data_IF_998427568917
#
_entry.id   IF_998427568917
#
_cell.length_a   1.000
_cell.length_b   1.000
_cell.length_c   1.000
_cell.angle_alpha   90.00
_cell.angle_beta   90.00
_cell.angle_gamma   90.00
#
_symmetry.space_group_name_H-M   'P 1'
#
loop_
_entity.id
_entity.type
_entity.pdbx_description
1 polymer ?
#
# COMPACT_ATOMS: atom_id res chain seq x y z
N UNK A 1 1.80 -12.43 4.42
CA UNK A 1 2.63 -11.46 5.17
C UNK A 1 1.37 -11.57 6.86
N UNK A 2 2.45 -11.33 8.01
CA UNK A 2 1.61 -11.05 9.05
C UNK A 2 0.66 -9.64 9.19
N UNK A 3 -0.76 -9.46 9.83
CA UNK A 3 -1.70 -8.82 9.16
C UNK A 3 -0.94 -7.36 10.40
N UNK A 4 -0.48 -7.09 11.10
CA UNK A 4 0.42 -6.03 11.68
C UNK A 4 1.59 -5.25 10.96
N UNK A 5 2.27 -6.47 10.19
CA UNK A 5 2.64 -5.56 9.31
C UNK A 5 2.28 -4.53 7.92
N UNK A 6 0.79 -5.22 7.38
CA UNK A 6 0.27 -4.62 6.50
C UNK A 6 -0.66 -3.76 7.10
N UNK A 7 -0.90 -2.79 8.35
CA UNK A 7 -1.29 -2.15 9.09
C UNK A 7 0.00 -1.10 9.18
N UNK A 8 1.41 -1.37 9.70
CA UNK A 8 2.70 -0.58 9.79
C UNK A 8 2.69 0.07 8.34
N UNK A 9 2.32 -0.50 7.51
CA UNK A 9 3.40 -0.10 5.87
C UNK A 9 1.51 0.58 5.30
N UNK A 10 0.50 0.38 6.20
CA UNK A 10 -1.09 0.98 5.79
C UNK A 10 -0.54 2.79 5.96
N UNK A 11 0.17 2.62 8.02
CA UNK A 11 0.30 3.86 8.35
C UNK A 11 1.29 4.68 7.54
N UNK A 12 2.23 4.31 7.65
CA UNK A 12 3.34 4.79 6.61
C UNK A 12 3.05 5.64 4.75
N UNK A 13 2.03 4.79 4.25
CA UNK A 13 1.47 5.20 3.35
C UNK A 13 0.87 6.88 3.57
N UNK A 14 -0.11 6.45 4.49
CA UNK A 14 -0.85 7.59 4.63
C UNK A 14 -0.34 8.62 5.63
N UNK A 15 0.82 8.28 6.53
CA UNK A 15 1.69 9.46 6.87
C UNK A 15 2.18 10.15 5.59
N UNK A 16 2.82 9.23 4.63
CA UNK A 16 3.32 9.89 3.83
C UNK A 16 2.33 11.02 2.61
N UNK A 17 1.35 10.44 2.63
CA UNK A 17 0.22 11.67 1.88
C UNK A 17 -0.32 12.95 2.67
N UNK A 18 -0.46 12.60 3.91
CA UNK A 18 -0.56 13.72 4.81
C UNK A 18 0.76 14.47 5.17
N UNK A 19 1.85 14.45 4.76
CA UNK A 19 3.05 15.40 4.59
C UNK A 19 3.28 15.64 3.47
N UNK A 20 3.03 15.06 2.03
CA UNK A 20 2.33 15.42 0.61
C UNK A 20 1.47 16.83 0.88
N UNK A 21 0.42 16.60 1.39
CA UNK A 21 -0.24 17.65 1.31
C UNK A 21 -0.42 18.87 2.45
N UNK A 22 0.80 18.94 3.76
CA UNK A 22 1.22 19.53 4.11
C UNK A 22 2.54 20.18 4.05
N UNK A 23 3.06 19.65 2.37
CA UNK A 23 4.21 20.78 1.74
C UNK A 23 5.46 19.75 2.32
N UNK A 24 5.37 18.81 2.99
CA UNK A 24 6.76 18.47 2.99
C UNK A 24 7.43 17.65 2.60
N UNK A 25 8.98 18.11 2.23
CA UNK A 25 9.65 17.19 1.52
C UNK A 25 10.03 15.70 2.03
N UNK A 26 9.57 15.44 3.01
CA UNK A 26 9.49 14.25 3.63
C UNK A 26 8.68 13.28 3.50
N UNK A 27 7.17 13.79 2.68
CA UNK A 27 6.22 13.16 2.32
C UNK A 27 6.46 12.47 0.86
N UNK A 28 7.38 12.75 0.02
CA UNK A 28 7.81 12.43 -0.68
C UNK A 28 8.88 11.26 -0.76
N UNK A 29 10.04 11.93 0.15
CA UNK A 29 11.11 10.49 0.89
C UNK A 29 10.15 9.51 1.26
N UNK A 30 9.06 9.50 2.25
CA UNK A 30 8.51 8.60 2.75
C UNK A 30 7.81 7.64 1.89
N UNK A 31 7.17 8.52 0.91
CA UNK A 31 6.56 7.63 -0.16
C UNK A 31 7.31 6.60 -0.97
N UNK A 32 8.68 6.96 -1.53
CA UNK A 32 9.66 6.60 -1.92
C UNK A 32 10.45 5.08 -1.37
N UNK A 33 10.32 5.49 -0.03
CA UNK A 33 10.85 4.37 0.78
C UNK A 33 9.80 3.61 0.97
N UNK A 34 8.61 3.71 0.94
CA UNK A 34 7.59 2.80 0.93
C UNK A 34 7.18 1.96 -0.27
N UNK A 35 7.61 2.72 -1.43
CA UNK A 35 7.83 2.08 -2.85
C UNK A 35 8.92 0.95 -2.78
N UNK A 36 9.99 1.19 -2.02
CA UNK A 36 11.40 0.02 -2.42
C UNK A 36 10.89 -0.64 -1.20
N UNK A 37 10.26 -0.65 -0.32
CA UNK A 37 10.56 -1.96 0.60
C UNK A 37 9.18 -2.46 0.27
N UNK A 38 7.64 -2.54 -0.90
CA UNK A 38 7.03 -3.11 -1.25
C UNK A 38 7.75 -3.90 -2.08
N UNK A 39 8.63 -3.30 -3.00
CA UNK A 39 9.33 -4.23 -3.85
C UNK A 39 10.11 -4.99 -3.24
N UNK A 40 10.93 -4.36 -2.61
CA UNK A 40 11.48 -5.71 -1.65
C UNK A 40 10.77 -6.89 -1.48
N UNK A 41 9.54 -6.44 -0.57
CA UNK A 41 8.90 -7.85 -0.20
C UNK A 41 8.02 -8.58 -1.03
N UNK A 42 7.85 -7.85 -2.27
CA UNK A 42 7.19 -8.64 -3.41
C UNK A 42 8.48 -9.58 -4.19
N UNK A 43 9.51 -8.91 -4.06
CA UNK A 43 10.89 -9.91 -4.41
C UNK A 43 10.97 -11.28 -3.38
N UNK A 44 10.81 -10.63 -2.21
CA UNK A 44 11.22 -11.98 -1.26
C UNK A 44 10.23 -12.79 -1.52
N UNK A 45 9.36 -12.44 -1.44
CA UNK A 45 8.11 -13.14 -2.04
C UNK A 45 7.77 -13.96 -2.65
N UNK A 46 8.29 -13.68 -4.03
CA UNK A 46 8.56 -14.18 -5.42
C UNK A 46 9.84 -15.23 -5.10
N UNK A 47 10.57 -14.68 -4.95
CA UNK A 47 11.93 -15.83 -4.34
C UNK A 47 11.74 -17.11 -3.43
N UNK A 48 10.55 -16.84 -2.36
CA UNK A 48 10.08 -18.02 -1.68
C UNK A 48 9.25 -18.76 -2.28
N UNK A 49 8.97 -18.56 -3.72
CA UNK A 49 7.51 -19.26 -3.99
C UNK A 49 8.12 -19.95 -5.19
N UNK A 50 9.84 -19.84 -5.35
CA UNK A 50 10.38 -20.24 -6.10
C UNK A 50 10.62 -22.08 -5.92
N UNK A 51 9.79 -22.77 -6.37
CA UNK A 51 10.10 -24.32 -5.92
C UNK A 51 11.21 -24.22 -6.86
N UNK A 52 11.77 -25.43 -6.82
CA UNK A 52 12.57 -26.24 -7.60
C UNK A 52 12.29 -26.59 -8.70
N UNK A 53 12.80 -26.47 -10.09
CA UNK A 53 12.36 -26.36 -11.49
C UNK A 53 12.31 -28.01 -11.72
N UNK A 54 12.51 -28.89 -10.74
CA UNK A 54 12.29 -30.61 -10.99
C UNK A 54 10.80 -30.90 -10.83
N UNK A 55 10.17 -30.16 -9.92
CA UNK A 55 8.72 -30.48 -9.55
C UNK A 55 7.71 -29.68 -10.71
N UNK A 56 7.16 -30.34 -11.68
CA UNK A 56 6.17 -29.92 -12.56
C UNK A 56 5.03 -29.24 -11.56
N UNK A 57 5.14 -28.57 -11.01
CA UNK A 57 3.92 -28.08 -10.33
C UNK A 57 2.82 -27.35 -11.15
N UNK A 58 1.86 -26.95 -10.96
CA UNK A 58 0.54 -26.22 -11.67
C UNK A 58 1.13 -24.65 -11.96
N UNK A 59 1.92 -24.24 -12.42
CA UNK A 59 1.79 -22.76 -12.47
C UNK A 59 0.43 -21.82 -11.89
N UNK A 60 0.64 -21.59 -10.92
CA UNK A 60 -0.96 -20.99 -9.75
C UNK A 60 -1.03 -19.68 -11.16
N UNK A 61 -1.91 -19.47 -11.44
CA UNK A 61 -2.07 -18.20 -11.87
C UNK A 61 -1.46 -17.12 -11.67
N UNK A 62 -0.76 -16.19 -11.96
CA UNK A 62 0.23 -15.16 -11.28
C UNK A 62 -1.33 -14.39 -10.65
N UNK A 63 -0.76 -13.87 -9.40
CA UNK A 63 -1.60 -12.22 -9.02
C UNK A 63 -2.49 -11.40 -9.61
N UNK A 64 -3.83 -11.71 -9.61
CA UNK A 64 -4.75 -10.90 -10.46
C UNK A 64 -4.85 -9.58 -10.23
N UNK A 65 -5.03 -8.16 -10.62
CA UNK A 65 -4.50 -7.05 -10.28
C UNK A 65 -6.19 -7.00 -9.63
N UNK A 66 -5.80 -6.83 -8.15
CA UNK A 66 -7.21 -6.70 -7.63
C UNK A 66 -7.85 -5.16 -8.19
N UNK A 67 -9.31 -5.77 -8.30
CA UNK A 67 -10.21 -4.08 -8.75
C UNK A 67 -10.01 -2.78 -7.32
N UNK A 68 -9.91 -3.45 -6.26
CA UNK A 68 -9.86 -2.89 -5.49
C UNK A 68 -8.67 -1.80 -5.71
N UNK A 69 -7.69 -2.21 -5.97
CA UNK A 69 -6.26 -1.30 -6.33
C UNK A 69 -6.94 0.08 -7.13
N UNK A 70 -7.61 -0.19 -8.38
CA UNK A 70 -8.33 1.25 -9.10
C UNK A 70 -8.81 1.97 -7.92
N UNK A 71 -9.85 1.58 -6.55
CA UNK A 71 -10.50 2.24 -6.02
C UNK A 71 -9.43 3.42 -5.04
N UNK A 72 -7.96 2.70 -4.84
CA UNK A 72 -7.03 3.14 -4.46
C UNK A 72 -6.56 4.40 -4.89
N UNK A 73 -5.95 4.07 -6.30
CA UNK A 73 -5.81 5.46 -7.14
C UNK A 73 -6.21 6.67 -7.23
N UNK A 74 -7.80 6.30 -7.13
CA UNK A 74 -8.69 7.69 -7.37
C UNK A 74 -8.91 8.09 -6.15
N UNK A 75 -8.37 7.56 -5.22
CA UNK A 75 -8.95 8.03 -4.25
C UNK A 75 -7.89 9.14 -3.09
N UNK A 76 -6.16 8.65 -3.61
CA UNK A 76 -5.16 9.18 -3.64
C UNK A 76 -5.22 10.64 -4.59
N UNK A 77 -5.45 10.13 -5.83
CA UNK A 77 -5.82 11.31 -6.73
C UNK A 77 -6.94 12.42 -6.26
N UNK A 78 -7.87 12.02 -5.51
CA UNK A 78 -8.57 13.01 -5.13
C UNK A 78 -8.12 13.82 -4.12
N UNK A 79 -7.67 12.96 -2.84
CA UNK A 79 -6.94 13.62 -1.67
C UNK A 79 -5.46 14.44 -1.88
N UNK A 80 -5.47 14.76 -3.60
CA UNK A 80 -4.03 15.42 -3.84
C UNK A 80 -5.02 16.92 -4.07
N UNK A 81 -6.25 16.96 -4.56
CA UNK A 81 -6.80 18.07 -4.64
C UNK A 81 -7.48 18.60 -3.32
N UNK A 82 -7.32 18.27 -2.21
CA UNK A 82 -7.61 18.75 -0.90
C UNK A 82 -6.28 20.30 -0.95
N UNK A 83 -6.98 21.36 0.03
CA UNK A 83 -6.10 22.46 -0.07
C UNK A 83 -4.45 22.26 0.79
N UNK A 84 -3.08 22.84 0.20
CA UNK A 84 -2.50 22.51 0.37
C UNK A 84 -1.35 23.60 1.54
N UNK A 85 -1.08 22.96 2.77
CA UNK A 85 -0.34 23.85 3.95
C UNK A 85 -1.26 23.75 4.92
N UNK A 86 -2.18 23.77 5.16
CA UNK A 86 -3.15 23.61 6.11
C UNK A 86 -2.88 22.25 6.80
N UNK A 87 -2.66 22.11 8.39
CA UNK A 87 -2.48 21.14 9.40
C UNK A 87 -3.95 19.98 9.29
N UNK A 88 -4.98 20.49 9.21
CA UNK A 88 -6.28 20.16 9.31
C UNK A 88 -6.61 19.11 8.19
N UNK A 89 -5.98 19.38 6.61
CA UNK A 89 -6.07 18.97 5.85
C UNK A 89 -4.94 18.12 5.51
N UNK A 90 -3.82 18.48 5.91
CA UNK A 90 -2.51 17.25 6.08
C UNK A 90 -3.27 15.79 7.09
N UNK A 91 -3.82 16.55 8.06
CA UNK A 91 -4.07 15.32 8.87
C UNK A 91 -5.05 14.36 8.08
N UNK A 92 -6.42 15.06 7.63
CA UNK A 92 -7.30 14.43 7.29
C UNK A 92 -7.10 13.53 5.86
N UNK A 93 -5.92 13.94 5.17
CA UNK A 93 -5.51 13.12 4.01
C UNK A 93 -4.42 12.12 4.59
N UNK A 94 -3.80 12.34 5.61
CA UNK A 94 -3.04 10.96 5.99
C UNK A 94 -4.48 10.05 7.00
N UNK A 95 -5.21 10.56 7.77
CA UNK A 95 -5.94 9.81 8.59
C UNK A 95 -6.95 9.08 7.24
N UNK A 96 -7.59 9.81 6.37
CA UNK A 96 -8.37 8.79 5.18
C UNK A 96 -7.34 7.85 4.51
N UNK A 97 -6.68 8.10 4.24
CA UNK A 97 -5.57 7.45 3.54
C UNK A 97 -5.09 6.26 3.81
N UNK A 98 -4.56 6.01 5.52
CA UNK A 98 -3.97 5.07 6.37
C UNK A 98 -5.21 4.36 6.61
N UNK A 99 -6.46 4.76 6.69
CA UNK A 99 -7.86 3.79 6.40
C UNK A 99 -8.06 3.15 5.36
N UNK A 100 -8.28 3.76 4.30
CA UNK A 100 -8.37 3.35 3.25
C UNK A 100 -7.23 2.21 2.74
N UNK A 101 -6.21 2.21 2.71
CA UNK A 101 -4.71 1.29 2.65
C UNK A 101 -5.14 -0.28 3.95
N UNK A 102 -5.41 0.50 5.06
CA UNK A 102 -5.55 -0.37 5.82
C UNK A 102 -6.90 -1.82 5.54
N UNK A 103 -7.99 -1.23 5.48
CA UNK A 103 -9.31 -1.78 5.32
C UNK A 103 -9.13 -2.43 3.75
N UNK A 104 -8.45 -1.66 2.57
CA UNK A 104 -7.90 -2.77 1.56
C UNK A 104 -7.28 -3.76 1.63
N UNK A 105 -5.94 -3.76 2.76
CA UNK A 105 -5.72 -4.54 3.03
C UNK A 105 -6.38 -5.81 4.12
N UNK A 106 -7.35 -5.29 4.39
CA UNK A 106 -7.79 -6.23 5.42
C UNK A 106 -8.83 -6.98 4.31
N UNK A 107 -9.73 -6.35 3.32
CA UNK A 107 -10.32 -7.26 3.01
C UNK A 107 -9.49 -7.95 1.70
N UNK A 108 -8.62 -8.10 0.69
CA UNK A 108 -7.42 -8.32 0.22
C UNK A 108 -6.92 -10.15 1.57
N UNK A 109 -6.77 -9.92 3.06
CA UNK A 109 -6.25 -10.98 3.43
C UNK A 109 -7.04 -11.73 3.56
N UNK A 110 -8.52 -11.50 4.12
CA UNK A 110 -9.64 -11.98 4.36
C UNK A 110 -10.29 -12.99 3.18
N UNK A 111 -10.18 -12.11 2.24
CA UNK A 111 -10.59 -12.93 1.10
C UNK A 111 -9.68 -14.24 0.78
N UNK A 112 -8.20 -13.99 1.18
CA UNK A 112 -7.15 -15.10 0.71
C UNK A 112 -7.23 -16.26 1.71
N UNK A 113 -8.06 -15.76 2.56
CA UNK A 113 -8.20 -16.63 4.12
C UNK A 113 -9.31 -17.64 4.01
N UNK A 114 -9.91 -17.36 3.05
CA UNK A 114 -11.40 -18.45 2.64
C UNK A 114 -11.21 -19.02 1.21
#
# INVERSE_FOLDING_TARGET
MPLWVGFAVSLLLGASIGLVVYESPWGYVLSVACAVLLIAITYIDSRNRGVRESLKQEVKAGPQVSRSAFLIAFLVLALTWLPKGPLTWAIVAGVVSAAAFAVLYWWEWSGRAA
#
